data_IF_812216487306
#
_entry.id   IF_812216487306
#
_cell.length_a   1.000
_cell.length_b   1.000
_cell.length_c   1.000
_cell.angle_alpha   90.00
_cell.angle_beta   90.00
_cell.angle_gamma   90.00
#
_symmetry.space_group_name_H-M   'P 1'
#
loop_
_entity.id
_entity.type
_entity.pdbx_description
1 polymer ?
#
# COMPACT_ATOMS: atom_id res chain seq x y z
N UNK A 1 -15.46 2.46 2.46
CA UNK A 1 -15.92 2.07 3.71
C UNK A 1 -16.98 2.21 4.22
N UNK A 2 -17.53 3.53 3.92
CA UNK A 2 -18.87 4.04 4.60
C UNK A 2 -19.74 2.79 4.54
N UNK A 3 -19.80 2.10 3.60
CA UNK A 3 -20.76 1.07 3.68
C UNK A 3 -20.43 0.06 4.35
N UNK A 4 -19.47 -0.95 4.69
CA UNK A 4 -19.06 -1.52 4.97
C UNK A 4 -18.47 -1.88 6.08
N UNK A 5 -17.97 -0.55 7.37
CA UNK A 5 -18.12 -0.62 7.93
C UNK A 5 -18.88 -0.91 9.20
N UNK A 6 -20.24 0.05 8.93
CA UNK A 6 -21.57 -0.66 9.50
C UNK A 6 -21.91 -1.77 10.01
N UNK A 7 -21.89 -2.96 8.65
CA UNK A 7 -22.08 -3.94 8.61
C UNK A 7 -20.94 -4.92 9.52
N UNK A 8 -20.38 -4.09 10.48
CA UNK A 8 -19.37 -5.13 11.23
C UNK A 8 -17.96 -5.68 10.46
N UNK A 9 -17.82 -5.27 9.29
CA UNK A 9 -17.15 -6.08 8.49
C UNK A 9 -15.12 -5.23 8.40
N UNK A 10 -14.19 -5.64 9.07
CA UNK A 10 -12.87 -5.22 8.67
C UNK A 10 -12.78 -5.58 7.08
N UNK A 11 -11.95 -4.34 7.16
CA UNK A 11 -11.62 -4.11 5.87
C UNK A 11 -9.87 -3.88 6.02
N UNK A 12 -9.27 -5.08 5.24
CA UNK A 12 -7.72 -4.76 5.02
C UNK A 12 -7.59 -4.23 4.04
N UNK A 13 -7.14 -3.12 3.26
CA UNK A 13 -6.90 -2.99 2.21
C UNK A 13 -5.43 -3.71 1.79
N UNK A 14 -5.30 -3.70 0.40
CA UNK A 14 -4.11 -4.01 -0.14
C UNK A 14 -3.23 -3.20 -0.85
N UNK A 15 -1.86 -2.53 -1.00
CA UNK A 15 -1.66 -1.70 -1.34
C UNK A 15 -0.05 -2.54 -2.30
N UNK A 16 -0.24 -2.26 -3.54
CA UNK A 16 0.91 -2.94 -4.21
C UNK A 16 2.38 -1.64 -4.16
N UNK A 17 3.54 -2.16 -3.87
CA UNK A 17 4.54 -1.23 -3.97
C UNK A 17 4.85 -1.04 -5.57
N UNK A 18 4.55 0.35 -5.94
CA UNK A 18 5.46 0.68 -7.48
C UNK A 18 6.56 0.58 -7.64
N UNK A 19 6.97 -0.60 -8.68
CA UNK A 19 8.47 -0.42 -9.04
C UNK A 19 8.36 -0.79 -10.60
N UNK A 20 9.25 -1.23 -11.27
CA UNK A 20 9.54 -1.33 -12.59
C UNK A 20 9.36 -2.77 -12.49
N UNK A 21 9.97 -3.59 -11.73
CA UNK A 21 10.01 -4.88 -11.50
C UNK A 21 8.22 -5.02 -11.39
N UNK A 22 7.21 -4.71 -10.69
CA UNK A 22 6.14 -4.57 -9.77
C UNK A 22 5.06 -3.99 -11.54
N UNK A 23 5.34 -3.21 -12.35
CA UNK A 23 4.80 -3.16 -13.99
C UNK A 23 3.96 -3.71 -14.19
N UNK A 24 4.02 -5.31 -14.64
CA UNK A 24 3.62 -6.21 -15.28
C UNK A 24 2.37 -6.43 -14.52
N UNK A 25 2.35 -6.54 -12.89
CA UNK A 25 1.57 -6.77 -12.17
C UNK A 25 0.77 -6.09 -11.76
N UNK A 26 1.10 -4.99 -11.98
CA UNK A 26 0.26 -3.72 -12.18
C UNK A 26 -0.83 -3.93 -13.60
N UNK A 27 -0.39 -4.21 -14.34
CA UNK A 27 -1.06 -4.52 -15.89
C UNK A 27 -1.92 -5.62 -15.84
N UNK A 28 -1.65 -6.36 -15.70
CA UNK A 28 -2.62 -8.00 -15.74
C UNK A 28 -3.63 -7.72 -14.18
N UNK A 29 -3.26 -6.79 -13.48
CA UNK A 29 -4.72 -6.26 -11.77
C UNK A 29 -5.35 -5.46 -12.88
N UNK A 30 -4.92 -4.89 -13.72
CA UNK A 30 -5.89 -3.37 -14.18
C UNK A 30 -5.72 -2.05 -13.12
N UNK A 31 -4.24 -2.28 -12.17
CA UNK A 31 -4.31 -1.19 -11.22
C UNK A 31 -3.09 -0.43 -11.91
N UNK A 32 -3.84 1.18 -11.29
CA UNK A 32 -2.95 2.34 -12.06
C UNK A 32 -2.76 3.04 -11.03
N UNK A 33 -1.37 3.07 -10.83
CA UNK A 33 0.00 2.91 -9.93
C UNK A 33 0.73 4.01 -9.92
N UNK A 34 0.11 5.22 -10.70
CA UNK A 34 0.43 6.22 -11.09
C UNK A 34 0.21 7.44 -10.62
N UNK A 35 -0.95 7.55 -9.77
CA UNK A 35 -1.40 8.23 -8.75
C UNK A 35 -0.88 8.34 -7.38
N UNK A 36 -0.41 7.43 -7.62
CA UNK A 36 0.27 7.54 -6.02
C UNK A 36 1.85 7.08 -5.75
N UNK A 37 2.24 6.70 -6.67
CA UNK A 37 4.22 6.26 -7.13
C UNK A 37 4.66 6.97 -5.80
N UNK A 38 4.47 8.41 -6.60
CA UNK A 38 5.72 9.35 -5.98
C UNK A 38 5.48 9.94 -4.84
N UNK A 39 4.30 9.58 -3.67
CA UNK A 39 3.84 9.39 -2.64
C UNK A 39 3.41 7.91 -1.83
N UNK A 40 4.23 7.21 -1.98
CA UNK A 40 4.00 6.13 -1.52
C UNK A 40 3.77 5.64 -0.25
N UNK A 41 4.50 6.65 0.38
CA UNK A 41 4.71 5.96 2.18
C UNK A 41 3.64 6.91 2.52
N UNK A 42 3.38 8.38 2.03
CA UNK A 42 2.18 9.01 2.58
C UNK A 42 0.83 8.45 2.07
N UNK A 43 0.61 8.10 1.41
CA UNK A 43 -0.68 6.96 0.46
C UNK A 43 -0.80 5.59 1.63
N UNK A 44 0.16 5.00 1.73
CA UNK A 44 0.12 4.23 3.06
C UNK A 44 -0.47 4.63 4.26
N UNK A 45 0.06 5.70 4.45
CA UNK A 45 -0.09 6.28 5.83
C UNK A 45 -1.87 6.61 6.02
N UNK A 46 -1.77 7.55 5.16
CA UNK A 46 -3.34 8.15 4.69
C UNK A 46 -4.29 7.01 4.69
N UNK A 47 -4.05 5.50 3.96
CA UNK A 47 -5.25 4.29 4.12
C UNK A 47 -5.12 4.26 5.33
N UNK A 48 -3.59 3.75 6.09
CA UNK A 48 -3.95 3.01 7.64
C UNK A 48 -4.44 4.01 8.37
N UNK A 49 -4.41 4.96 8.77
CA UNK A 49 -5.49 5.94 9.53
C UNK A 49 -6.85 5.83 9.38
N UNK A 50 -7.40 5.03 8.19
CA UNK A 50 -8.78 5.15 7.51
C UNK A 50 -9.15 3.87 8.08
N UNK A 51 -8.16 2.66 8.08
CA UNK A 51 -8.51 1.58 7.89
C UNK A 51 -8.10 0.56 9.34
N UNK A 52 -6.90 1.07 10.01
CA UNK A 52 -6.35 0.69 10.68
C UNK A 52 -5.27 -0.40 10.65
N UNK A 53 -5.05 -1.27 9.44
CA UNK A 53 -4.75 -2.11 8.92
C UNK A 53 -4.36 -1.82 7.80
N UNK A 54 -3.81 -2.49 7.03
CA UNK A 54 -3.21 -2.40 5.55
C UNK A 54 -1.95 -3.82 5.11
N UNK A 55 -2.12 -4.43 3.84
CA UNK A 55 -1.35 -5.03 3.48
C UNK A 55 -0.17 -5.01 2.86
N UNK A 56 0.83 -4.60 2.81
CA UNK A 56 1.34 -3.91 1.58
C UNK A 56 2.01 -5.43 0.89
N UNK A 57 2.03 -5.35 -0.86
CA UNK A 57 2.99 -6.66 -1.71
C UNK A 57 3.60 -6.21 -2.48
N UNK A 58 4.15 -6.99 -3.01
CA UNK A 58 5.79 -6.64 -3.68
C UNK A 58 6.16 -7.95 -4.74
N UNK A 59 5.16 -8.49 -5.39
CA UNK A 59 4.95 -9.83 -6.20
C UNK A 59 6.81 -10.09 -6.72
N UNK A 60 7.45 -8.66 -7.28
CA UNK A 60 8.55 -9.27 -7.65
C UNK A 60 9.82 -7.98 -7.41
N UNK A 61 9.15 -7.63 -6.31
CA UNK A 61 10.31 -6.46 -5.54
C UNK A 61 10.46 -6.21 -4.27
N UNK A 62 10.99 -7.56 -3.74
CA UNK A 62 10.90 -7.75 -2.58
C UNK A 62 12.87 -6.77 -1.83
N UNK A 63 13.31 -5.85 -3.11
CA UNK A 63 13.74 -4.57 -2.27
C UNK A 63 13.15 -3.40 -2.05
N UNK A 64 12.21 -3.25 -2.58
CA UNK A 64 11.05 -2.53 -3.26
C UNK A 64 10.51 -2.06 -1.79
N UNK A 65 9.90 -3.52 -1.16
CA UNK A 65 9.25 -4.27 -0.32
C UNK A 65 9.88 -3.44 1.17
N UNK A 66 11.12 -4.04 1.28
CA UNK A 66 12.64 -3.72 2.18
C UNK A 66 13.01 -2.16 2.63
N UNK A 67 12.79 -1.66 1.76
CA UNK A 67 12.88 -0.31 1.39
C UNK A 67 11.75 0.66 2.10
N UNK A 68 10.61 0.36 1.68
CA UNK A 68 9.44 0.87 2.05
C UNK A 68 9.45 0.76 3.55
N UNK A 69 9.36 -0.30 4.26
CA UNK A 69 9.18 -0.71 5.60
C UNK A 69 9.85 -0.28 6.62
N UNK A 70 11.43 -0.03 5.39
CA UNK A 70 12.39 0.81 6.48
C UNK A 70 12.10 2.41 6.53
N UNK A 71 11.12 2.68 5.87
CA UNK A 71 10.74 4.44 5.40
C UNK A 71 9.70 4.22 6.32
N UNK A 72 9.15 3.51 6.39
CA UNK A 72 7.18 3.56 7.48
C UNK A 72 8.03 3.34 8.87
N UNK A 73 9.38 2.62 9.18
CA UNK A 73 9.61 2.78 10.61
C UNK A 73 10.33 3.18 11.19
N UNK A 74 11.02 4.11 10.02
CA UNK A 74 11.18 5.51 10.66
C UNK A 74 10.18 6.79 11.05
N UNK A 75 9.30 6.66 10.33
CA UNK A 75 7.87 7.47 10.49
C UNK A 75 7.23 7.62 11.76
N UNK A 76 7.31 6.17 12.89
CA UNK A 76 7.15 5.73 13.68
C UNK A 76 7.74 5.96 14.72
N UNK A 77 8.95 6.68 14.91
CA UNK A 77 9.68 6.99 15.57
C UNK A 77 10.14 8.11 15.94
N UNK A 78 9.20 9.27 15.54
CA UNK A 78 9.35 10.88 14.97
C UNK A 78 7.57 10.86 15.86
#
# INVERSE_FOLDING_TARGET
>A
MDKLKPQGFRIIPVIMVPSEKNAKSFAMLGIDHTKYQDRFVDFISEIHKSTGDVLITSPNDFKAASDTLAKLKELKRK
#
